data_IF_383990094393
#
_entry.id   IF_383990094393
#
_cell.length_a   1.000
_cell.length_b   1.000
_cell.length_c   1.000
_cell.angle_alpha   90.00
_cell.angle_beta   90.00
_cell.angle_gamma   90.00
#
_symmetry.space_group_name_H-M   'P 1'
#
loop_
_entity.id
_entity.type
_entity.pdbx_description
1 polymer ?
#
# COMPACT_ATOMS: atom_id res chain seq x y z
N UNK A 1 -41.32 -34.07 76.85
CA UNK A 1 -42.08 -34.09 75.74
C UNK A 1 -41.20 -32.84 74.80
N UNK A 2 -40.14 -32.97 73.91
CA UNK A 2 -39.87 -32.05 73.46
C UNK A 2 -39.85 -32.05 72.20
N UNK A 3 -40.31 -31.47 71.59
CA UNK A 3 -40.66 -31.41 69.74
C UNK A 3 -39.54 -30.47 69.58
N UNK A 4 -38.41 -31.27 68.24
CA UNK A 4 -37.30 -30.61 67.72
C UNK A 4 -37.87 -30.53 65.93
N UNK A 5 -37.94 -29.30 66.36
CA UNK A 5 -37.94 -28.73 64.04
C UNK A 5 -36.82 -28.44 64.05
N UNK A 6 -36.20 -29.54 62.76
CA UNK A 6 -35.49 -29.14 61.87
C UNK A 6 -35.82 -28.59 60.34
N UNK A 7 -35.05 -27.30 60.55
CA UNK A 7 -35.26 -26.27 59.28
C UNK A 7 -34.29 -26.71 58.60
N UNK A 8 -35.34 -27.20 57.07
CA UNK A 8 -33.74 -27.34 55.51
C UNK A 8 -33.39 -25.99 55.25
N UNK A 9 -32.48 -25.85 55.09
CA UNK A 9 -31.70 -24.57 54.70
C UNK A 9 -31.54 -25.56 52.91
N UNK A 10 -32.67 -24.66 52.22
CA UNK A 10 -31.94 -24.53 50.54
C UNK A 10 -31.14 -24.10 50.06
N UNK A 11 -30.26 -24.09 49.78
CA UNK A 11 -28.98 -23.53 49.08
C UNK A 11 -29.46 -23.44 48.00
N UNK A 12 -29.63 -22.33 47.53
CA UNK A 12 -30.09 -22.09 45.95
C UNK A 12 -28.89 -21.52 45.37
N UNK A 13 -27.93 -22.66 44.74
CA UNK A 13 -26.53 -22.53 43.97
C UNK A 13 -27.25 -21.44 42.69
N UNK A 14 -26.73 -20.06 42.65
CA UNK A 14 -27.48 -19.79 41.26
C UNK A 14 -25.50 -19.84 40.67
N UNK A 15 -25.85 -20.70 39.30
CA UNK A 15 -24.87 -21.13 38.60
C UNK A 15 -24.78 -19.79 37.25
N UNK A 16 -24.28 -18.72 37.76
CA UNK A 16 -23.86 -17.61 36.93
C UNK A 16 -23.27 -18.51 35.21
N UNK A 17 -24.30 -18.75 34.26
CA UNK A 17 -23.81 -19.17 33.05
C UNK A 17 -23.10 -17.92 32.33
N UNK A 18 -21.57 -17.73 32.23
CA UNK A 18 -21.00 -16.65 31.87
C UNK A 18 -21.18 -17.35 30.47
N UNK A 19 -22.27 -16.91 29.70
CA UNK A 19 -22.09 -17.43 27.74
C UNK A 19 -20.38 -17.52 27.74
N UNK A 20 -19.34 -18.28 27.70
CA UNK A 20 -18.77 -17.75 26.40
C UNK A 20 -19.15 -17.86 24.97
N UNK A 21 -18.99 -16.67 24.54
CA UNK A 21 -19.13 -16.48 23.08
C UNK A 21 -18.80 -17.27 22.25
N UNK A 22 -19.53 -18.16 21.58
CA UNK A 22 -19.04 -19.01 20.52
C UNK A 22 -17.84 -18.52 19.68
N UNK A 23 -16.99 -19.14 19.77
CA UNK A 23 -15.77 -19.04 18.51
C UNK A 23 -16.39 -18.62 17.21
N UNK A 24 -16.28 -18.07 16.91
CA UNK A 24 -16.68 -17.25 15.82
C UNK A 24 -15.53 -17.19 14.63
N UNK A 25 -14.98 -17.83 13.10
CA UNK A 25 -14.22 -17.31 12.06
C UNK A 25 -14.72 -16.05 11.58
N UNK A 26 -13.71 -14.95 11.48
CA UNK A 26 -13.77 -13.91 10.72
C UNK A 26 -12.91 -14.19 9.28
N UNK A 27 -13.64 -13.99 8.29
CA UNK A 27 -13.38 -13.98 6.98
C UNK A 27 -12.33 -12.87 6.31
N UNK A 28 -11.43 -12.78 6.20
CA UNK A 28 -10.72 -11.33 5.17
C UNK A 28 -10.84 -12.21 3.77
N UNK A 29 -11.49 -11.54 2.93
CA UNK A 29 -11.57 -11.63 1.86
C UNK A 29 -10.10 -10.98 0.95
N UNK A 30 -9.16 -11.45 0.29
CA UNK A 30 -8.25 -10.81 -0.47
C UNK A 30 -8.02 -10.63 -1.91
N UNK A 31 -8.79 -9.71 -2.40
CA UNK A 31 -8.31 -9.89 -4.31
C UNK A 31 -6.77 -9.09 -3.91
N UNK A 32 -6.14 -10.01 -4.69
CA UNK A 32 -5.25 -9.94 -5.03
C UNK A 32 -4.02 -10.57 -6.80
N UNK A 33 -3.48 -10.07 -6.90
CA UNK A 33 -2.46 -10.36 -8.23
C UNK A 33 -1.74 -12.02 -8.19
N UNK A 34 -1.97 -12.54 -7.59
CA UNK A 34 -1.01 -14.47 -7.86
C UNK A 34 -0.59 -14.67 -8.68
N UNK A 35 -0.75 -14.62 -10.13
CA UNK A 35 -0.63 -15.05 -11.24
C UNK A 35 0.23 -13.68 -12.32
N UNK A 36 0.86 -14.29 -13.05
CA UNK A 36 1.45 -13.22 -14.34
C UNK A 36 2.08 -12.25 -14.33
N UNK A 37 2.55 -11.51 -14.77
CA UNK A 37 3.91 -11.00 -14.80
C UNK A 37 3.81 -9.49 -13.35
N UNK A 38 2.70 -9.46 -12.86
CA UNK A 38 2.37 -8.94 -11.27
C UNK A 38 2.45 -9.27 -10.39
N UNK A 39 2.43 -10.85 -10.47
CA UNK A 39 2.55 -12.14 -9.26
C UNK A 39 3.26 -11.59 -7.95
N UNK A 40 4.47 -10.96 -8.18
CA UNK A 40 4.80 -10.32 -6.83
C UNK A 40 4.42 -9.72 -6.10
N UNK A 41 3.46 -9.10 -6.51
CA UNK A 41 2.18 -8.12 -5.86
C UNK A 41 1.40 -9.27 -4.66
N UNK A 42 1.08 -9.87 -5.41
CA UNK A 42 0.02 -11.00 -4.72
C UNK A 42 1.39 -11.49 -3.85
N UNK A 43 2.30 -12.61 -3.93
CA UNK A 43 3.17 -12.90 -2.98
C UNK A 43 3.62 -11.86 -1.83
N UNK A 44 3.73 -10.75 -2.37
CA UNK A 44 3.84 -9.47 -0.95
C UNK A 44 2.63 -9.70 0.20
N UNK A 45 1.50 -9.93 -0.59
CA UNK A 45 0.30 -9.85 0.35
C UNK A 45 0.07 -11.13 1.15
N UNK A 46 0.68 -12.00 0.34
CA UNK A 46 1.15 -13.44 0.96
C UNK A 46 1.44 -13.61 2.43
N UNK A 47 2.90 -12.97 2.10
CA UNK A 47 4.17 -13.25 2.89
C UNK A 47 4.16 -12.26 4.12
N UNK A 48 3.32 -10.79 3.80
CA UNK A 48 2.73 -10.09 4.94
C UNK A 48 2.05 -10.68 6.01
N UNK A 49 0.94 -11.25 5.34
CA UNK A 49 -0.15 -12.37 6.16
C UNK A 49 0.68 -12.84 6.84
N UNK A 50 1.17 -14.11 6.70
CA UNK A 50 1.80 -14.98 7.24
C UNK A 50 2.27 -14.29 8.29
N UNK A 51 3.45 -13.56 8.14
CA UNK A 51 4.17 -13.28 9.22
C UNK A 51 3.48 -12.19 9.87
N UNK A 52 2.17 -11.93 9.70
CA UNK A 52 1.50 -11.04 11.04
C UNK A 52 1.31 -11.96 11.59
N UNK A 53 0.31 -12.98 10.88
CA UNK A 53 -0.17 -13.80 11.70
C UNK A 53 0.48 -14.96 12.65
N UNK A 54 2.34 -14.95 11.75
CA UNK A 54 2.99 -15.49 12.83
C UNK A 54 3.60 -14.70 14.14
N UNK A 55 3.34 -13.27 14.16
CA UNK A 55 3.67 -12.50 15.16
C UNK A 55 2.32 -12.44 15.88
N UNK A 56 0.99 -11.71 15.87
CA UNK A 56 0.06 -11.84 16.67
C UNK A 56 -0.94 -13.23 16.68
N UNK A 57 -0.81 -14.52 16.43
CA UNK A 57 -1.61 -15.47 16.28
C UNK A 57 -2.30 -15.20 14.87
N UNK A 58 -3.28 -16.68 14.56
CA UNK A 58 -3.99 -16.78 13.99
C UNK A 58 -5.67 -16.47 14.38
N UNK A 59 -5.60 -15.89 15.68
CA UNK A 59 -7.18 -15.76 16.83
C UNK A 59 -7.07 -14.44 16.82
N UNK A 60 -8.10 -13.68 17.17
CA UNK A 60 -8.40 -12.57 17.91
C UNK A 60 -9.68 -12.65 18.95
N UNK A 61 -9.22 -12.57 20.38
CA UNK A 61 -9.71 -13.07 21.28
C UNK A 61 -10.76 -14.14 20.86
N UNK A 62 -10.29 -15.23 20.82
CA UNK A 62 -10.79 -16.69 21.00
C UNK A 62 -11.77 -16.79 19.28
N UNK A 63 -11.52 -15.61 18.22
CA UNK A 63 -12.33 -15.85 17.08
C UNK A 63 -11.27 -16.02 15.78
N UNK A 64 -11.41 -17.11 15.10
CA UNK A 64 -9.95 -17.29 14.10
C UNK A 64 -10.17 -16.27 13.05
N UNK A 65 -9.51 -15.43 12.42
CA UNK A 65 -8.70 -14.70 11.45
C UNK A 65 -8.68 -15.90 9.96
N UNK A 66 -9.45 -16.07 8.94
CA UNK A 66 -9.58 -16.69 8.00
C UNK A 66 -9.17 -16.07 7.12
N UNK A 67 -8.40 -16.02 6.13
CA UNK A 67 -7.63 -15.53 4.73
C UNK A 67 -8.31 -16.38 3.52
N UNK A 68 -9.36 -15.75 2.71
CA UNK A 68 -9.80 -16.25 1.49
C UNK A 68 -9.30 -15.06 0.06
N UNK A 69 -8.31 -15.82 -0.10
CA UNK A 69 -7.49 -15.29 -1.67
C UNK A 69 -8.31 -15.50 -2.63
N UNK A 70 -7.75 -14.73 -3.66
CA UNK A 70 -8.86 -14.35 -5.27
C UNK A 70 -7.79 -13.80 -6.07
N UNK A 71 -7.80 -14.79 -7.22
CA UNK A 71 -6.78 -13.71 -7.98
C UNK A 71 -7.40 -13.26 -9.45
N UNK A 72 -6.98 -11.46 -9.40
CA UNK A 72 -7.33 -11.22 -10.55
C UNK A 72 -6.85 -11.29 -11.90
N UNK A 73 -5.54 -11.78 -11.55
CA UNK A 73 -4.26 -12.02 -12.63
C UNK A 73 -3.78 -10.78 -13.26
N UNK A 74 -4.08 -9.28 -12.80
CA UNK A 74 -4.20 -7.85 -13.60
C UNK A 74 -4.74 -7.04 -13.17
N UNK A 75 -4.59 -6.07 -13.80
CA UNK A 75 -5.58 -4.51 -14.14
C UNK A 75 -7.14 -4.79 -14.79
N UNK A 76 -7.85 -5.81 -14.41
CA UNK A 76 -9.12 -6.71 -14.96
C UNK A 76 -10.22 -5.99 -13.99
N UNK A 77 -11.33 -4.78 -14.33
CA UNK A 77 -11.84 -4.51 -13.26
C UNK A 77 -13.21 -5.48 -13.66
N UNK A 78 -13.90 -6.30 -14.82
CA UNK A 78 -14.52 -6.82 -14.89
C UNK A 78 -14.32 -8.05 -13.53
N UNK A 79 -13.32 -8.71 -14.04
CA UNK A 79 -12.83 -9.77 -13.06
C UNK A 79 -12.84 -9.45 -11.67
N UNK A 80 -12.02 -8.33 -11.43
CA UNK A 80 -12.07 -7.76 -10.24
C UNK A 80 -13.67 -7.57 -9.04
N UNK A 81 -14.60 -7.35 -10.46
CA UNK A 81 -15.90 -7.29 -9.64
C UNK A 81 -17.01 -7.82 -9.47
N UNK A 82 -16.62 -9.37 -10.65
CA UNK A 82 -16.82 -10.69 -10.01
C UNK A 82 -16.26 -11.45 -9.13
N UNK A 83 -15.28 -11.51 -8.72
CA UNK A 83 -14.55 -12.18 -7.50
C UNK A 83 -15.02 -11.35 -6.20
N UNK A 84 -15.09 -10.30 -6.41
CA UNK A 84 -15.29 -8.98 -5.33
C UNK A 84 -16.76 -9.73 -4.36
N UNK A 85 -17.99 -9.68 -5.75
CA UNK A 85 -19.02 -10.37 -5.22
C UNK A 85 -19.10 -12.09 -4.81
N UNK A 86 -18.24 -12.54 -5.63
CA UNK A 86 -18.50 -13.91 -4.91
C UNK A 86 -17.81 -13.81 -3.23
N UNK A 87 -16.80 -13.17 -2.91
CA UNK A 87 -16.59 -13.16 -1.74
C UNK A 87 -17.30 -12.52 -1.00
N UNK A 88 -18.28 -11.60 -1.13
CA UNK A 88 -19.54 -10.99 -0.73
C UNK A 88 -20.21 -12.23 -0.16
N UNK A 89 -21.04 -12.74 -1.10
CA UNK A 89 -21.86 -13.24 -1.77
C UNK A 89 -22.18 -14.96 -1.46
N UNK A 90 -20.89 -15.18 -1.86
CA UNK A 90 -20.85 -17.19 -1.30
C UNK A 90 -20.07 -17.09 -0.51
N UNK A 91 -18.42 -16.47 -0.02
CA UNK A 91 -17.82 -16.77 1.44
C UNK A 91 -18.33 -15.63 2.23
N UNK A 92 -18.94 -14.78 2.04
CA UNK A 92 -19.61 -13.99 3.18
C UNK A 92 -18.75 -13.64 4.31
N UNK A 93 -17.63 -12.84 3.46
CA UNK A 93 -16.66 -12.27 4.56
C UNK A 93 -16.95 -11.13 5.06
N UNK A 94 -16.52 -11.03 6.40
CA UNK A 94 -16.69 -9.66 6.90
C UNK A 94 -15.90 -8.67 6.57
N UNK A 95 -14.59 -8.99 6.30
CA UNK A 95 -13.51 -7.90 5.92
C UNK A 95 -13.59 -7.99 4.50
N UNK A 96 -13.13 -7.21 3.61
CA UNK A 96 -12.21 -7.40 2.60
C UNK A 96 -10.91 -6.34 2.21
N UNK A 97 -10.10 -6.96 1.18
CA UNK A 97 -8.54 -6.30 1.41
C UNK A 97 -8.11 -6.88 0.41
N UNK A 98 -6.38 -5.87 0.51
CA UNK A 98 -5.67 -5.72 -1.32
C UNK A 98 -6.18 -5.08 -2.39
N UNK A 99 -6.32 -5.62 -3.24
CA UNK A 99 -6.66 -4.44 -4.61
C UNK A 99 -5.30 -3.66 -4.88
N UNK A 100 -4.93 -4.30 -5.92
CA UNK A 100 -3.32 -3.67 -6.50
C UNK A 100 -3.47 -2.45 -7.40
N UNK A 101 -4.42 -2.58 -8.40
CA UNK A 101 -4.54 -2.36 -8.99
C UNK A 101 -6.14 -1.08 -9.04
N UNK A 102 -5.72 0.16 -9.26
CA UNK A 102 -6.80 1.29 -9.01
C UNK A 102 -7.78 1.24 -9.95
N UNK A 103 -7.86 0.71 -11.35
CA UNK A 103 -9.18 0.28 -12.12
C UNK A 103 -9.64 -0.90 -11.62
N UNK A 104 -9.29 -1.72 -10.67
CA UNK A 104 -9.66 -2.88 -10.01
C UNK A 104 -10.60 -2.19 -8.40
N UNK A 105 -10.41 -1.22 -8.10
CA UNK A 105 -10.41 -0.84 -6.97
C UNK A 105 -11.92 0.17 -6.81
N UNK A 106 -11.80 0.83 -8.12
CA UNK A 106 -12.77 1.48 -8.38
C UNK A 106 -14.03 1.02 -9.42
N UNK A 107 -13.78 -0.03 -9.86
CA UNK A 107 -14.94 -0.84 -10.47
C UNK A 107 -15.54 -1.32 -9.52
N UNK A 108 -15.33 -1.63 -8.15
CA UNK A 108 -15.86 -2.68 -6.69
C UNK A 108 -16.40 -1.63 -6.12
N UNK A 109 -16.33 -0.60 -5.95
CA UNK A 109 -16.73 0.78 -5.33
C UNK A 109 -18.20 1.14 -4.68
N UNK A 110 -19.16 0.29 -5.77
CA UNK A 110 -20.55 0.77 -5.57
C UNK A 110 -21.25 -0.46 -5.10
N UNK A 111 -20.78 -1.75 -5.27
CA UNK A 111 -20.37 -2.47 -4.89
C UNK A 111 -20.49 -3.38 -3.33
N UNK A 112 -19.51 -2.61 -2.88
CA UNK A 112 -18.79 -2.70 -1.48
C UNK A 112 -19.57 -1.47 -0.60
N UNK A 113 -19.92 -0.99 -1.18
CA UNK A 113 -20.97 0.73 -0.57
C UNK A 113 -22.21 0.04 -0.30
N UNK A 114 -22.89 -0.82 -1.37
CA UNK A 114 -24.20 -1.30 -0.93
C UNK A 114 -24.18 -2.57 0.00
N UNK A 115 -23.08 -3.57 -0.31
CA UNK A 115 -22.92 -4.55 0.77
C UNK A 115 -22.46 -4.35 2.08
N UNK A 116 -22.04 -2.95 2.06
CA UNK A 116 -21.52 -2.86 3.82
C UNK A 116 -20.44 -3.26 4.11
N UNK A 117 -19.42 -3.79 3.53
CA UNK A 117 -18.20 -4.88 3.62
C UNK A 117 -16.76 -3.44 4.30
N UNK A 118 -16.25 -3.48 5.28
CA UNK A 118 -15.47 -2.62 5.18
C UNK A 118 -13.82 -3.08 4.84
N UNK A 119 -13.43 -2.30 3.35
CA UNK A 119 -12.55 -2.77 3.07
C UNK A 119 -10.85 -1.99 3.62
N UNK A 120 -10.22 -2.63 3.25
CA UNK A 120 -8.73 -2.19 2.94
C UNK A 120 -7.80 -2.39 2.08
N UNK A 121 -7.49 -0.89 1.37
CA UNK A 121 -6.97 -1.29 0.16
C UNK A 121 -5.16 -0.94 0.45
N UNK A 122 -4.53 -2.31 0.02
CA UNK A 122 -2.77 -2.73 0.06
C UNK A 122 -2.34 -1.95 -0.82
N UNK A 123 -2.32 -1.72 -1.95
CA UNK A 123 -1.40 -0.91 -2.83
C UNK A 123 -2.47 -0.18 -3.78
N UNK A 124 -3.89 0.13 -4.37
CA UNK A 124 -3.76 1.09 -5.17
C UNK A 124 -3.94 2.29 -4.66
N UNK A 125 -3.22 3.23 -5.43
CA UNK A 125 -2.36 4.24 -5.27
C UNK A 125 -3.09 5.73 -5.23
N UNK A 126 -4.67 6.13 -6.38
CA UNK A 126 -5.05 6.79 -6.76
C UNK A 126 -5.57 7.88 -5.45
N UNK A 127 -5.66 9.03 -5.48
CA UNK A 127 -6.43 9.70 -4.51
C UNK A 127 -8.10 9.92 -4.20
N UNK A 128 -9.00 9.52 -5.57
CA UNK A 128 -10.19 9.37 -5.42
C UNK A 128 -10.54 8.05 -4.76
N UNK A 129 -9.66 7.10 -4.51
CA UNK A 129 -10.37 6.11 -4.26
C UNK A 129 -11.04 5.86 -3.22
N UNK A 130 -10.92 6.67 -1.95
CA UNK A 130 -11.43 6.15 -0.45
C UNK A 130 -12.54 7.50 -0.51
N UNK A 131 -13.02 8.03 -1.67
CA UNK A 131 -14.10 8.78 -1.66
C UNK A 131 -15.00 7.77 -2.43
N UNK A 132 -14.35 7.06 -3.25
CA UNK A 132 -15.69 6.58 -4.28
C UNK A 132 -16.15 5.23 -3.34
N UNK A 133 -15.66 5.15 -2.03
CA UNK A 133 -16.73 3.88 -1.57
C UNK A 133 -16.36 4.66 0.48
N UNK A 134 -17.66 4.82 1.03
CA UNK A 134 -17.78 4.69 2.86
C UNK A 134 -17.22 3.83 3.11
N UNK A 135 -16.95 2.72 2.80
CA UNK A 135 -16.18 1.53 3.60
C UNK A 135 -14.66 1.49 3.20
N UNK A 136 -14.30 2.47 2.27
CA UNK A 136 -12.31 1.74 1.60
C UNK A 136 -11.96 2.66 3.10
N UNK A 137 -10.87 2.13 3.88
CA UNK A 137 -9.86 2.63 4.55
C UNK A 137 -8.14 2.12 3.61
N UNK A 138 -7.33 2.67 3.44
CA UNK A 138 -6.43 2.90 2.56
C UNK A 138 -4.75 2.64 3.72
N UNK A 139 -3.86 1.84 3.99
CA UNK A 139 -2.90 1.32 4.58
C UNK A 139 -1.71 1.15 3.54
N UNK A 140 -1.72 1.78 2.71
CA UNK A 140 -0.46 1.83 1.23
C UNK A 140 -0.03 3.34 1.53
N UNK A 141 -0.48 3.84 0.08
CA UNK A 141 -0.15 4.97 -0.21
C UNK A 141 -1.02 6.28 -1.07
N UNK A 142 -0.97 7.08 -1.47
CA UNK A 142 -1.23 8.18 -2.70
C UNK A 142 -0.26 8.23 -3.49
N UNK A 143 -0.25 8.73 -4.70
CA UNK A 143 0.53 9.14 -6.02
C UNK A 143 1.05 10.46 -5.34
N UNK A 144 0.49 11.19 -4.88
CA UNK A 144 0.45 12.21 -4.37
C UNK A 144 1.30 12.72 -3.42
N UNK A 145 1.15 11.89 -2.22
CA UNK A 145 1.91 11.59 -0.89
C UNK A 145 3.04 11.10 -1.01
N UNK A 146 3.69 10.59 -1.82
CA UNK A 146 4.64 9.71 -2.58
C UNK A 146 5.26 10.53 -3.15
N UNK A 147 4.60 11.52 -3.76
CA UNK A 147 5.09 12.62 -5.39
C UNK A 147 5.85 13.94 -4.66
N UNK A 148 5.23 14.46 -3.44
CA UNK A 148 5.08 16.05 -3.49
C UNK A 148 6.32 16.16 -2.54
N UNK A 149 6.72 14.84 -1.83
CA UNK A 149 8.45 15.38 -1.12
C UNK A 149 9.45 15.59 -2.12
N UNK A 150 9.51 14.72 -3.13
CA UNK A 150 10.50 14.38 -4.07
C UNK A 150 10.71 15.58 -4.98
N UNK A 151 9.69 16.21 -5.60
CA UNK A 151 9.06 17.31 -6.30
C UNK A 151 9.57 18.49 -5.84
N UNK A 152 9.14 18.91 -4.24
CA UNK A 152 9.56 20.07 -3.49
C UNK A 152 11.38 19.89 -3.08
N UNK A 153 12.31 18.68 -3.31
CA UNK A 153 13.35 18.73 -3.33
C UNK A 153 14.24 19.03 -4.57
N UNK A 154 13.60 18.67 -5.10
CA UNK A 154 14.49 18.23 -6.55
C UNK A 154 14.99 19.42 -7.27
N UNK A 155 14.15 20.94 -7.12
CA UNK A 155 14.88 22.25 -7.41
C UNK A 155 15.91 22.89 -6.59
N UNK A 156 15.80 22.44 -5.60
CA UNK A 156 16.51 23.02 -4.14
C UNK A 156 17.97 22.45 -4.49
N UNK A 157 17.79 20.81 -5.50
CA UNK A 157 18.90 20.51 -5.25
C UNK A 157 19.41 20.00 -6.85
N UNK A 158 19.60 21.41 -7.37
CA UNK A 158 20.11 22.15 -8.87
C UNK A 158 19.20 20.86 -10.11
N UNK A 159 18.32 19.78 -9.66
CA UNK A 159 17.16 19.75 -10.67
C UNK A 159 15.97 20.73 -11.02
N UNK A 160 16.16 21.80 -11.91
CA UNK A 160 15.51 22.52 -12.15
C UNK A 160 14.62 22.82 -13.33
N UNK A 161 14.97 21.63 -14.32
CA UNK A 161 14.00 21.46 -15.18
C UNK A 161 14.17 20.15 -15.91
N UNK A 162 12.67 19.53 -15.68
CA UNK A 162 12.08 18.43 -15.87
C UNK A 162 11.19 17.80 -16.48
N UNK A 163 11.30 16.71 -17.29
CA UNK A 163 10.23 15.90 -17.99
C UNK A 163 9.63 15.35 -17.00
N UNK A 164 8.03 14.67 -17.12
CA UNK A 164 7.51 14.19 -16.50
C UNK A 164 7.39 12.52 -17.66
N UNK A 165 7.81 11.62 -17.37
CA UNK A 165 7.31 10.45 -17.90
C UNK A 165 6.22 9.28 -17.17
N UNK A 166 4.93 9.29 -17.61
CA UNK A 166 4.32 8.36 -16.67
C UNK A 166 3.75 7.32 -17.23
N UNK A 167 3.17 6.46 -16.90
CA UNK A 167 2.27 5.41 -17.42
C UNK A 167 0.73 5.98 -17.81
N UNK A 168 0.12 5.92 -18.59
CA UNK A 168 -1.24 6.67 -19.23
C UNK A 168 -2.35 5.93 -18.58
N UNK A 169 -2.67 6.14 -17.05
CA UNK A 169 -3.76 5.60 -16.33
C UNK A 169 -3.72 6.67 -15.03
N UNK A 170 -5.13 6.45 -14.28
CA UNK A 170 -5.16 7.08 -13.08
C UNK A 170 -4.09 7.78 -12.30
N UNK A 171 -2.98 6.70 -11.44
CA UNK A 171 -2.42 6.87 -10.52
C UNK A 171 -0.88 7.62 -11.11
N UNK A 172 -0.75 7.44 -12.65
CA UNK A 172 0.43 8.31 -13.44
C UNK A 172 -0.45 9.60 -13.53
N UNK A 173 -1.69 10.25 -13.50
CA UNK A 173 -2.08 11.21 -13.73
C UNK A 173 -1.69 11.96 -12.88
N UNK A 174 -2.60 11.16 -11.25
CA UNK A 174 -2.34 11.75 -9.99
C UNK A 174 -0.93 12.77 -9.60
N UNK A 175 0.41 11.41 -9.95
CA UNK A 175 1.72 11.39 -9.49
C UNK A 175 1.78 12.72 -10.59
N UNK A 176 1.88 12.64 -11.95
CA UNK A 176 2.07 13.64 -12.81
C UNK A 176 1.17 15.09 -12.48
N UNK A 177 0.26 15.27 -11.88
CA UNK A 177 -0.45 16.55 -11.81
C UNK A 177 -0.08 16.96 -10.60
N UNK A 178 0.39 16.31 -9.14
CA UNK A 178 1.11 16.96 -8.10
C UNK A 178 2.75 17.15 -8.36
N UNK A 179 3.24 16.50 -8.58
CA UNK A 179 4.51 16.38 -9.24
C UNK A 179 4.68 18.07 -10.17
N UNK A 180 4.21 18.36 -11.37
CA UNK A 180 4.40 19.65 -12.28
C UNK A 180 3.76 20.54 -11.10
N UNK A 181 2.72 20.86 -10.35
CA UNK A 181 2.47 21.07 -9.06
C UNK A 181 3.33 21.90 -8.11
N UNK A 182 3.78 21.01 -7.65
CA UNK A 182 4.89 21.17 -6.51
C UNK A 182 6.35 21.89 -7.09
N UNK A 183 6.94 20.79 -7.80
CA UNK A 183 7.79 20.96 -8.27
C UNK A 183 8.07 22.74 -8.99
N UNK A 184 6.83 23.15 -9.78
CA UNK A 184 6.64 24.34 -10.37
C UNK A 184 6.65 25.54 -9.04
N UNK A 185 5.96 24.91 -8.23
CA UNK A 185 5.91 26.05 -7.11
C UNK A 185 6.86 26.40 -6.11
N UNK A 186 8.22 24.93 -6.44
CA UNK A 186 9.27 24.74 -5.73
C UNK A 186 10.42 25.93 -6.83
N UNK A 187 10.25 26.21 -8.14
CA UNK A 187 10.97 26.96 -8.39
C UNK A 187 11.46 26.15 -9.90
N UNK A 188 10.84 24.78 -10.13
CA UNK A 188 11.34 23.84 -11.00
C UNK A 188 10.69 24.67 -12.58
N UNK A 189 10.79 24.05 -13.40
CA UNK A 189 10.19 24.28 -14.42
C UNK A 189 10.10 23.06 -15.64
N UNK A 190 8.60 22.42 -15.71
CA UNK A 190 8.39 21.06 -16.54
C UNK A 190 8.72 21.35 -18.32
N UNK A 191 9.27 21.09 -18.55
CA UNK A 191 9.62 21.20 -20.18
C UNK A 191 8.47 20.30 -20.84
N UNK A 192 8.31 19.25 -20.33
CA UNK A 192 7.25 18.71 -21.34
C UNK A 192 6.64 17.12 -20.32
N UNK A 193 5.33 16.20 -20.30
CA UNK A 193 4.33 15.80 -19.85
C UNK A 193 4.42 14.57 -20.93
N UNK A 194 5.14 13.54 -20.49
CA UNK A 194 4.94 12.20 -21.57
C UNK A 194 3.96 11.41 -21.05
N UNK A 195 3.38 11.01 -21.36
CA UNK A 195 2.56 9.59 -20.98
C UNK A 195 2.64 8.45 -21.74
N UNK A 196 2.86 7.33 -21.23
CA UNK A 196 3.30 6.35 -22.02
C UNK A 196 1.84 5.02 -21.96
N UNK A 197 1.64 4.54 -22.58
CA UNK A 197 0.36 3.66 -22.83
C UNK A 197 0.64 2.15 -21.95
N UNK A 198 0.05 1.59 -21.26
CA UNK A 198 0.52 0.23 -20.63
C UNK A 198 0.57 -1.20 -21.22
N UNK A 199 0.39 -0.56 -22.41
CA UNK A 199 0.49 -1.86 -23.40
C UNK A 199 2.04 -1.75 -24.31
N UNK A 200 2.60 -0.23 -23.81
CA UNK A 200 3.68 -0.47 -24.49
C UNK A 200 5.00 -1.24 -24.16
N UNK A 201 5.41 -1.56 -25.20
CA UNK A 201 6.99 -2.52 -24.69
C UNK A 201 8.33 -2.31 -25.21
N UNK A 202 8.17 -0.94 -26.05
CA UNK A 202 9.64 -0.03 -26.67
C UNK A 202 9.46 1.18 -26.08
N UNK A 203 10.12 1.70 -25.19
CA UNK A 203 10.46 3.05 -24.85
C UNK A 203 11.14 4.16 -25.47
N UNK A 204 11.77 3.14 -26.19
CA UNK A 204 13.26 4.18 -26.49
C UNK A 204 12.79 5.18 -27.57
N UNK A 205 11.40 5.37 -28.31
CA UNK A 205 11.02 6.76 -29.27
C UNK A 205 10.62 7.77 -27.96
N UNK A 206 10.13 7.56 -27.17
CA UNK A 206 9.80 8.51 -26.06
C UNK A 206 10.92 9.16 -25.63
N UNK A 207 12.33 8.23 -25.18
CA UNK A 207 13.15 8.99 -24.44
C UNK A 207 14.08 9.60 -25.52
N UNK A 208 14.32 9.02 -26.51
CA UNK A 208 14.74 10.01 -27.30
C UNK A 208 14.52 11.59 -27.77
N UNK A 209 13.12 11.45 -27.54
CA UNK A 209 12.40 12.90 -27.59
C UNK A 209 13.08 13.86 -26.71
N UNK A 210 13.48 13.21 -25.46
CA UNK A 210 13.67 13.90 -24.19
C UNK A 210 14.83 14.51 -24.26
N UNK A 211 15.93 13.64 -24.70
CA UNK A 211 17.41 13.92 -25.25
C UNK A 211 17.52 15.44 -26.02
N UNK A 212 16.70 15.27 -26.45
CA UNK A 212 16.49 16.83 -28.00
C UNK A 212 15.92 18.09 -26.36
N UNK A 213 15.77 17.67 -25.29
CA UNK A 213 15.34 19.08 -24.37
C UNK A 213 16.14 19.29 -23.45
N UNK A 214 17.29 18.52 -23.26
CA UNK A 214 18.09 18.44 -22.18
C UNK A 214 18.17 19.14 -20.76
N UNK A 215 16.74 18.13 -20.53
CA UNK A 215 16.44 18.67 -18.70
C UNK A 215 17.27 18.17 -17.65
N UNK A 216 17.56 18.71 -16.55
CA UNK A 216 18.66 17.89 -15.52
C UNK A 216 18.03 16.92 -15.25
N UNK A 217 16.69 16.38 -14.98
CA UNK A 217 16.22 15.11 -14.77
C UNK A 217 14.89 14.55 -15.33
N UNK A 218 14.43 13.49 -15.36
CA UNK A 218 13.24 12.83 -15.58
C UNK A 218 12.58 12.92 -14.17
N UNK A 219 11.04 12.90 -13.71
CA UNK A 219 10.17 12.48 -12.91
C UNK A 219 9.39 11.38 -13.90
N UNK A 220 9.99 9.80 -13.07
CA UNK A 220 9.28 8.63 -13.65
C UNK A 220 8.19 8.28 -12.74
N UNK A 221 7.14 7.45 -13.17
CA UNK A 221 6.05 6.57 -12.62
C UNK A 221 5.75 5.57 -13.80
N UNK A 222 5.87 4.37 -13.26
CA UNK A 222 5.11 2.89 -14.16
C UNK A 222 4.35 1.98 -13.11
N UNK A 223 3.35 1.26 -14.14
CA UNK A 223 3.06 0.67 -12.75
C UNK A 223 3.79 -0.93 -12.12
N UNK A 224 4.91 -0.52 -11.86
CA UNK A 224 6.07 -1.88 -11.43
C UNK A 224 5.84 -3.25 -12.43
N UNK A 225 7.04 -3.99 -12.13
CA UNK A 225 7.14 -5.61 -12.56
C UNK A 225 7.89 -4.65 -14.08
N UNK A 226 7.44 -5.59 -15.30
CA UNK A 226 8.46 -5.58 -16.27
C UNK A 226 8.80 -4.09 -17.05
N UNK A 227 7.27 -3.19 -17.47
CA UNK A 227 7.09 -2.01 -17.71
C UNK A 227 8.12 -1.29 -16.77
N UNK A 228 8.22 -0.74 -15.82
CA UNK A 228 9.13 0.04 -14.91
C UNK A 228 10.38 -0.68 -15.01
N UNK A 229 10.77 -1.76 -15.28
CA UNK A 229 12.36 -2.25 -15.75
C UNK A 229 12.57 -1.97 -16.49
N UNK A 230 11.61 -2.36 -18.23
CA UNK A 230 12.17 -1.52 -19.24
C UNK A 230 11.92 -0.09 -19.66
N UNK A 231 11.47 0.98 -18.60
CA UNK A 231 11.82 2.74 -18.85
C UNK A 231 12.97 2.57 -17.70
N UNK A 232 13.19 2.08 -16.89
CA UNK A 232 14.97 2.07 -16.18
C UNK A 232 15.56 2.15 -16.92
N UNK A 233 15.46 0.89 -17.70
CA UNK A 233 16.95 0.67 -18.86
C UNK A 233 16.77 1.33 -19.67
N UNK A 234 15.95 1.79 -20.62
CA UNK A 234 15.83 2.61 -21.53
C UNK A 234 16.41 3.96 -20.77
N UNK A 235 16.25 4.79 -19.84
CA UNK A 235 16.81 5.46 -19.19
C UNK A 235 18.33 5.47 -19.38
N UNK A 236 17.91 4.31 -18.30
CA UNK A 236 19.98 3.96 -18.06
C UNK A 236 20.86 4.24 -19.89
N UNK A 237 20.17 3.47 -20.81
CA UNK A 237 21.02 3.52 -21.71
C UNK A 237 21.16 5.14 -22.83
N UNK A 238 20.00 5.60 -22.19
CA UNK A 238 20.05 6.70 -23.38
C UNK A 238 20.19 8.08 -22.96
N UNK A 239 19.77 8.01 -21.73
CA UNK A 239 19.72 9.79 -20.42
C UNK A 239 20.53 9.67 -19.83
N UNK A 240 20.91 8.81 -19.22
CA UNK A 240 22.01 8.55 -18.06
C UNK A 240 23.51 9.01 -18.89
N UNK A 241 23.69 8.52 -19.93
CA UNK A 241 25.15 8.99 -20.45
C UNK A 241 25.38 10.57 -20.92
N UNK A 242 23.96 10.76 -21.01
CA UNK A 242 23.71 13.16 -21.15
C UNK A 242 24.05 13.52 -19.95
N UNK A 243 23.62 12.56 -18.98
CA UNK A 243 23.80 12.99 -17.47
C UNK A 243 22.29 13.67 -16.82
N UNK A 244 21.60 13.25 -17.50
CA UNK A 244 19.98 13.70 -17.19
C UNK A 244 20.19 12.24 -16.37
N UNK A 245 19.47 12.82 -14.87
CA UNK A 245 18.73 12.44 -13.40
C UNK A 245 17.50 11.44 -13.69
N UNK A 246 17.72 10.24 -13.34
CA UNK A 246 16.16 9.69 -12.81
C UNK A 246 15.84 9.72 -11.33
N UNK A 247 14.05 9.95 -11.44
CA UNK A 247 13.86 10.74 -10.43
C UNK A 247 12.40 9.52 -10.33
N UNK A 248 11.78 9.13 -9.20
CA UNK A 248 10.95 8.39 -9.29
C UNK A 248 10.10 7.74 -8.14
N UNK A 249 8.95 7.36 -7.81
CA UNK A 249 8.41 7.60 -6.80
C UNK A 249 8.78 6.29 -6.01
N UNK A 250 8.38 4.34 -6.39
CA UNK A 250 7.73 3.42 -6.54
C UNK A 250 8.41 2.69 -7.25
N UNK A 251 9.46 3.11 -8.67
CA UNK A 251 9.80 2.22 -9.48
C UNK A 251 11.58 1.16 -9.16
N UNK A 252 11.88 1.77 -8.20
CA UNK A 252 13.56 1.43 -8.65
C UNK A 252 13.10 0.31 -6.29
N UNK A 253 12.05 -0.20 -6.25
CA UNK A 253 11.66 -0.76 -5.72
C UNK A 253 12.71 -1.94 -5.32
N UNK A 254 12.97 -2.53 -3.98
CA UNK A 254 13.95 -3.05 -3.74
C UNK A 254 13.82 -4.76 -4.37
N UNK A 255 12.60 -5.32 -4.80
CA UNK A 255 12.57 -6.40 -5.34
C UNK A 255 12.69 -6.20 -6.95
N UNK A 256 12.60 -4.84 -7.25
CA UNK A 256 13.18 -5.25 -8.77
C UNK A 256 14.70 -4.80 -8.94
N UNK A 257 15.11 -4.34 -7.96
CA UNK A 257 16.85 -3.91 -8.39
C UNK A 257 17.35 -5.04 -8.86
N UNK A 258 17.37 -6.41 -8.45
CA UNK A 258 18.24 -7.40 -9.04
C UNK A 258 17.60 -7.78 -10.81
N UNK A 259 16.72 -7.36 -10.96
CA UNK A 259 16.31 -7.17 -12.74
C UNK A 259 16.50 -6.52 -13.38
N UNK A 260 16.22 -5.12 -12.51
CA UNK A 260 16.87 -3.63 -13.20
C UNK A 260 18.54 -4.15 -13.19
N UNK A 261 19.16 -4.45 -12.20
CA UNK A 261 20.97 -4.65 -12.20
C UNK A 261 21.68 -3.19 -11.80
N UNK A 262 22.52 -2.62 -12.62
CA UNK A 262 23.62 -1.66 -11.95
C UNK A 262 22.44 -0.10 -12.63
N UNK A 263 21.49 -0.35 -13.66
CA UNK A 263 21.01 0.70 -14.48
C UNK A 263 20.41 1.35 -13.04
N UNK A 264 19.86 1.14 -12.49
CA UNK A 264 19.11 1.85 -11.55
C UNK A 264 20.29 2.60 -10.29
N UNK A 265 21.61 2.43 -10.33
CA UNK A 265 22.28 2.88 -9.74
C UNK A 265 22.41 4.41 -9.66
N UNK A 266 22.03 4.77 -8.73
CA UNK A 266 22.39 6.46 -8.38
C UNK A 266 20.89 7.36 -8.69
N UNK A 267 20.01 6.58 -8.82
CA UNK A 267 18.54 6.81 -9.24
C UNK A 267 17.85 7.26 -7.60
N UNK A 268 17.10 8.66 -7.80
CA UNK A 268 16.68 8.99 -6.56
C UNK A 268 14.99 8.21 -6.49
N UNK A 269 14.96 8.10 -5.39
CA UNK A 269 13.41 7.52 -5.44
C UNK A 269 12.62 8.85 -3.69
N UNK A 270 11.15 8.31 -4.35
CA UNK A 270 10.76 9.13 -2.98
C UNK A 270 9.76 7.99 -2.65
N UNK A 271 9.58 7.45 -1.47
CA UNK A 271 8.84 6.00 -0.67
C UNK A 271 8.38 6.23 0.93
N UNK A 272 7.43 5.25 0.74
CA UNK A 272 6.97 5.34 2.25
C UNK A 272 7.62 4.29 2.78
N UNK A 273 8.90 3.37 2.25
CA UNK A 273 9.15 2.11 2.95
C UNK A 273 10.55 1.81 2.18
N UNK A 274 11.63 1.50 2.66
CA UNK A 274 12.64 1.19 2.06
C UNK A 274 12.80 -0.24 3.74
N UNK A 275 13.79 -1.37 3.01
CA UNK A 275 14.65 -2.58 4.13
C UNK A 275 15.45 -1.95 4.87
N UNK A 276 15.86 -0.42 4.15
CA UNK A 276 17.07 -0.22 5.33
C UNK A 276 16.34 0.80 6.27
N UNK A 277 15.04 0.93 6.60
CA UNK A 277 14.75 1.65 7.74
C UNK A 277 15.12 1.10 9.30
N UNK A 278 15.77 1.29 10.10
CA UNK A 278 16.36 1.22 11.23
C UNK A 278 15.77 1.26 12.46
N UNK A 279 14.17 0.56 12.61
CA UNK A 279 13.68 0.11 13.74
C UNK A 279 13.58 -1.24 14.25
N UNK A 280 12.70 -1.56 15.19
CA UNK A 280 12.90 -3.18 16.12
C UNK A 280 11.79 -3.42 15.14
N UNK A 281 10.70 -2.94 14.97
CA UNK A 281 9.24 -3.75 13.78
C UNK A 281 9.84 -3.98 12.29
N UNK A 282 10.73 -3.39 11.57
CA UNK A 282 11.17 -3.60 10.64
C UNK A 282 12.48 -4.87 10.88
N UNK A 283 13.15 -4.46 11.46
CA UNK A 283 14.02 -5.39 11.90
C UNK A 283 13.41 -7.23 12.26
N UNK A 284 12.60 -7.12 13.29
CA UNK A 284 11.95 -8.08 13.47
C UNK A 284 11.24 -8.52 12.16
N UNK A 285 10.35 -8.01 10.98
CA UNK A 285 9.87 -8.47 9.99
C UNK A 285 10.65 -8.85 8.98
N UNK A 286 11.51 -8.43 8.27
CA UNK A 286 12.66 -8.68 7.67
C UNK A 286 13.48 -10.46 8.02
N UNK A 287 13.63 -10.59 9.25
CA UNK A 287 14.23 -11.75 9.88
C UNK A 287 13.14 -12.88 9.89
N UNK A 288 11.96 -12.41 10.13
CA UNK A 288 10.86 -13.63 10.03
C UNK A 288 10.54 -13.90 8.73
N UNK A 289 10.70 -12.62 7.88
CA UNK A 289 10.53 -13.22 6.24
C UNK A 289 11.38 -14.14 5.66
N UNK A 290 12.95 -14.15 5.89
CA UNK A 290 13.32 -14.40 5.43
C UNK A 290 13.60 -15.44 6.18
N UNK A 291 13.56 -15.60 7.67
CA UNK A 291 13.58 -17.18 8.26
C UNK A 291 11.80 -18.43 7.52
N UNK A 292 11.11 -17.80 7.03
CA UNK A 292 10.19 -18.14 6.23
C UNK A 292 9.68 -18.73 4.98
N UNK A 293 10.51 -17.73 4.31
CA UNK A 293 10.12 -17.56 2.82
C UNK A 293 11.68 -17.75 2.16
N UNK A 294 12.99 -17.51 2.62
CA UNK A 294 13.92 -17.62 2.38
C UNK A 294 15.06 -16.48 2.19
N UNK A 295 15.91 -16.47 2.21
CA UNK A 295 17.04 -15.65 2.85
C UNK A 295 17.06 -14.13 1.95
N UNK A 296 16.67 -15.00 0.43
CA UNK A 296 16.33 -13.62 -0.82
C UNK A 296 15.07 -13.64 -0.63
N UNK A 297 14.08 -13.20 0.01
CA UNK A 297 13.02 -12.49 0.65
C UNK A 297 12.90 -11.47 1.12
N UNK A 298 12.44 -10.32 0.28
CA UNK A 298 13.00 -9.05 0.43
C UNK A 298 11.53 -8.34 0.72
N UNK A 299 11.24 -7.38 2.46
CA UNK A 299 9.63 -6.72 2.08
C UNK A 299 9.97 -5.36 0.92
N UNK A 300 9.05 -5.36 1.19
CA UNK A 300 9.03 -3.68 0.22
C UNK A 300 7.52 -3.17 0.42
N UNK A 301 6.89 -2.17 -0.17
CA UNK A 301 6.07 -1.12 0.03
C UNK A 301 4.73 -2.34 0.09
N UNK A 302 4.11 -2.97 -0.37
CA UNK A 302 3.18 -3.98 -0.43
C UNK A 302 3.44 -4.75 0.70
N UNK A 303 4.42 -4.85 1.00
CA UNK A 303 4.40 -5.80 1.83
C UNK A 303 4.21 -4.88 3.76
N UNK A 304 4.62 -4.00 3.66
CA UNK A 304 4.23 -3.31 4.82
C UNK A 304 2.98 -2.91 5.04
N UNK A 305 2.57 -2.26 3.69
CA UNK A 305 0.97 -1.69 3.82
C UNK A 305 0.07 -2.89 3.92
N UNK A 306 0.40 -4.01 3.65
CA UNK A 306 -0.31 -5.34 3.87
C UNK A 306 -0.29 -5.82 5.35
N UNK A 307 1.04 -5.49 5.80
CA UNK A 307 1.17 -5.74 7.25
C UNK A 307 0.30 -5.17 8.52
N UNK A 308 0.45 -3.33 7.77
CA UNK A 308 -0.14 -2.11 8.41
C UNK A 308 -1.94 -3.31 8.04
N UNK A 309 -2.39 -2.93 7.10
CA UNK A 309 -3.90 -3.37 6.88
C UNK A 309 -4.26 -4.78 7.68
N UNK A 310 -3.44 -5.69 7.81
CA UNK A 310 -4.04 -6.78 8.75
C UNK A 310 -4.09 -5.93 10.25
N UNK A 311 -2.96 -5.42 10.83
CA UNK A 311 -3.11 -4.70 12.26
C UNK A 311 -4.27 -4.31 12.51
N UNK A 312 -5.11 -3.15 11.56
CA UNK A 312 -6.20 -2.58 11.33
C UNK A 312 -7.35 -3.56 11.43
N UNK A 313 -7.15 -4.56 10.82
CA UNK A 313 -8.33 -5.42 10.75
C UNK A 313 -7.87 -6.36 11.84
N UNK A 314 -7.33 -6.65 12.68
CA UNK A 314 -7.13 -7.36 13.73
C UNK A 314 -7.98 -6.49 15.42
N UNK A 315 -7.31 -5.11 15.08
CA UNK A 315 -7.11 -3.89 16.01
C UNK A 315 -8.84 -3.98 15.86
N UNK A 316 -9.37 -4.26 14.88
CA UNK A 316 -11.06 -3.41 14.83
C UNK A 316 -11.96 -5.20 15.24
N UNK A 317 -11.39 -6.34 14.73
CA UNK A 317 -11.86 -7.38 15.45
C UNK A 317 -11.84 -7.48 17.33
N UNK A 318 -10.61 -7.25 17.48
CA UNK A 318 -10.50 -7.00 19.06
C UNK A 318 -11.44 -5.79 19.97
N UNK A 319 -11.74 -4.72 19.33
CA UNK A 319 -12.22 -3.89 19.80
C UNK A 319 -13.49 -3.91 19.18
N UNK A 320 -14.57 -4.53 18.73
CA UNK A 320 -15.97 -4.61 18.35
C UNK A 320 -16.13 -5.67 17.53
N UNK A 321 -15.39 -7.44 17.80
CA UNK A 321 -15.75 -8.27 17.74
C UNK A 321 -16.13 -8.89 16.30
N UNK A 322 -16.11 -9.94 16.14
CA UNK A 322 -16.25 -10.87 14.74
C UNK A 322 -17.21 -10.38 13.80
N UNK A 323 -18.12 -9.25 14.15
CA UNK A 323 -19.63 -8.96 13.11
C UNK A 323 -19.85 -7.80 13.63
N UNK A 324 -18.57 -6.78 13.38
CA UNK A 324 -18.86 -5.33 13.64
C UNK A 324 -19.93 -4.33 12.98
N UNK A 325 -20.53 -3.49 13.26
CA UNK A 325 -21.43 -2.87 12.40
C UNK A 325 -20.22 -1.89 11.78
N UNK A 326 -20.49 -2.11 9.95
CA UNK A 326 -19.87 -1.64 9.29
C UNK A 326 -19.01 -0.09 9.26
N UNK A 327 -20.01 0.47 9.49
CA UNK A 327 -19.72 2.14 9.72
C UNK A 327 -19.00 2.60 10.83
N UNK A 328 -19.15 1.72 12.09
CA UNK A 328 -18.71 1.69 13.31
C UNK A 328 -17.03 0.88 12.61
N UNK A 329 -16.88 -0.09 12.04
CA UNK A 329 -15.69 -0.66 12.07
C UNK A 329 -14.81 0.23 10.85
N UNK A 330 -14.83 1.03 9.80
CA UNK A 330 -14.44 1.68 9.37
C UNK A 330 -14.26 3.33 9.99
N UNK A 331 -15.18 3.74 10.77
CA UNK A 331 -15.26 4.84 11.88
C UNK A 331 -13.88 4.62 13.03
N UNK A 332 -13.60 3.31 13.48
CA UNK A 332 -12.38 2.64 13.89
C UNK A 332 -11.13 2.65 13.45
N UNK A 333 -11.18 1.65 12.44
CA UNK A 333 -9.85 1.70 11.55
C UNK A 333 -9.53 3.40 11.35
N UNK A 334 -9.93 4.39 10.64
CA UNK A 334 -9.59 5.43 10.62
C UNK A 334 -9.33 6.41 11.60
N UNK A 335 -9.51 6.07 13.18
CA UNK A 335 -9.26 6.75 13.90
C UNK A 335 -7.45 6.00 14.38
N UNK A 336 -6.97 4.67 14.32
CA UNK A 336 -5.94 4.30 14.57
C UNK A 336 -4.70 5.30 13.87
N UNK A 337 -3.67 5.01 15.27
CA UNK A 337 -2.45 5.44 15.23
C UNK A 337 -1.46 4.17 15.72
N UNK A 338 -0.68 3.88 15.27
CA UNK A 338 0.41 3.13 15.42
C UNK A 338 1.51 2.73 15.23
N UNK A 339 2.48 2.42 15.69
CA UNK A 339 3.68 1.90 15.28
C UNK A 339 4.28 0.57 13.97
N UNK A 340 4.86 1.33 13.11
CA UNK A 340 4.89 0.31 11.88
C UNK A 340 6.12 -0.01 11.61
N UNK A 341 6.59 -1.35 11.02
CA UNK A 341 7.62 -1.93 10.13
C UNK A 341 8.25 -0.24 9.31
N UNK A 342 7.52 0.48 8.63
CA UNK A 342 7.83 1.88 7.78
C UNK A 342 7.73 2.91 8.80
N UNK A 343 8.23 2.99 10.47
CA UNK A 343 7.99 4.19 11.33
C UNK A 343 6.49 4.17 11.75
N UNK A 344 6.12 5.61 12.18
CA UNK A 344 4.97 5.61 12.93
C UNK A 344 4.11 6.29 11.54
N UNK A 345 2.79 5.81 12.01
CA UNK A 345 1.69 5.73 11.14
C UNK A 345 0.26 6.55 12.03
N UNK A 346 -0.48 7.18 10.93
CA UNK A 346 -1.56 7.14 11.29
C UNK A 346 -2.62 7.60 10.46
N UNK A 347 -4.31 7.19 10.66
CA UNK A 347 -5.10 6.94 10.21
C UNK A 347 -5.59 8.72 9.72
N UNK A 348 -5.93 8.65 8.97
CA UNK A 348 -6.59 10.26 8.71
C UNK A 348 -8.16 10.09 8.64
N UNK A 349 -8.91 10.71 9.87
CA UNK A 349 -10.39 10.57 10.22
C UNK A 349 -11.15 10.77 8.82
N UNK A 350 -10.32 11.83 8.45
CA UNK A 350 -11.23 12.33 7.09
C UNK A 350 -11.28 11.96 5.50
N UNK A 351 -10.28 11.65 5.65
CA UNK A 351 -9.88 11.23 4.28
C UNK A 351 -9.66 9.12 4.34
N UNK A 352 -9.87 8.68 4.98
CA UNK A 352 -9.07 7.31 5.56
C UNK A 352 -8.23 6.79 5.03
N UNK A 353 -7.42 7.97 4.55
CA UNK A 353 -5.93 7.96 4.02
C UNK A 353 -4.75 6.86 5.19
N UNK A 354 -3.81 6.54 5.01
CA UNK A 354 -2.42 6.74 6.45
C UNK A 354 -2.20 7.89 5.49
N UNK A 355 -1.39 8.79 6.88
CA UNK A 355 -0.68 9.44 7.15
C UNK A 355 1.10 9.03 7.70
N UNK A 356 1.68 9.16 7.33
CA UNK A 356 3.36 8.59 7.02
C UNK A 356 4.27 9.18 6.89
N UNK A 357 5.47 8.36 6.95
CA UNK A 357 6.68 9.13 7.06
C UNK A 357 6.86 8.92 4.97
N UNK A 358 7.45 9.56 4.31
CA UNK A 358 8.23 9.24 3.30
C UNK A 358 9.59 10.03 2.92
N UNK A 359 10.36 8.73 2.85
CA UNK A 359 11.85 8.48 2.27
C UNK A 359 12.44 9.33 1.09
N UNK A 360 13.26 10.25 1.03
CA UNK A 360 13.90 10.16 -0.21
C UNK A 360 15.19 9.31 0.08
N UNK A 361 15.25 8.77 -0.77
CA UNK A 361 16.29 7.60 -1.35
C UNK A 361 16.81 7.77 -2.38
N UNK A 362 18.38 6.84 -2.31
CA UNK A 362 19.05 6.53 -3.67
C UNK A 362 19.69 5.10 -3.81
N UNK A 363 19.47 4.87 -4.44
CA UNK A 363 20.02 3.28 -4.95
C UNK A 363 21.60 2.94 -4.97
N UNK A 364 22.40 2.79 -4.16
CA UNK A 364 23.24 2.08 -4.11
C UNK A 364 23.77 0.68 -3.97
N UNK A 365 25.39 1.17 -4.38
CA UNK A 365 26.16 -0.70 -4.63
C UNK A 365 26.42 -0.91 -2.93
N UNK A 366 25.80 -1.85 -2.63
CA UNK A 366 26.10 -2.34 -0.98
C UNK A 366 26.57 -3.21 -0.99
N UNK A 367 27.98 -3.90 -1.57
CA UNK A 367 29.03 -4.83 -1.56
C UNK A 367 28.11 -6.01 -2.50
N UNK A 368 28.03 -5.40 -3.60
CA UNK A 368 27.67 -5.96 -4.55
C UNK A 368 25.92 -6.20 -4.91
N UNK A 369 25.68 -5.79 -3.99
CA UNK A 369 23.78 -6.11 -3.53
C UNK A 369 23.58 -4.19 -3.95
N UNK A 370 22.20 -4.13 -4.87
CA UNK A 370 21.77 -2.79 -4.68
C UNK A 370 20.71 -3.27 -3.79
N UNK A 371 20.54 -1.63 -3.41
CA UNK A 371 19.95 -1.31 -2.64
C UNK A 371 19.23 -0.01 -1.95
N UNK A 372 17.86 0.17 -1.44
CA UNK A 372 17.90 1.78 -1.52
C UNK A 372 18.14 2.40 0.49
N UNK A 373 18.88 3.47 -0.20
CA UNK A 373 19.83 4.05 1.11
C UNK A 373 19.05 5.53 1.22
N UNK A 374 18.17 5.27 2.31
CA UNK A 374 17.48 6.98 2.81
C UNK A 374 18.43 8.40 2.71
N UNK A 375 18.03 9.39 3.14
CA UNK A 375 18.89 10.07 2.92
C UNK A 375 18.16 11.18 3.67
N UNK A 376 17.01 11.26 3.38
CA UNK A 376 15.81 12.31 3.95
C UNK A 376 14.81 11.67 4.22
N UNK A 377 14.03 12.24 5.28
CA UNK A 377 13.00 11.57 5.95
C UNK A 377 11.74 12.76 6.05
N UNK A 378 10.63 13.04 5.13
CA UNK A 378 9.76 14.27 5.45
C UNK A 378 8.64 13.27 6.37
N UNK A 379 8.35 13.97 7.75
CA UNK A 379 7.63 13.20 8.12
C UNK A 379 5.97 13.30 7.94
N UNK A 380 5.25 12.24 8.54
CA UNK A 380 3.94 12.68 8.34
C UNK A 380 3.32 13.37 7.57
N UNK A 381 3.69 13.06 6.22
CA UNK A 381 2.98 13.59 4.82
C UNK A 381 1.43 12.98 4.73
N UNK A 382 0.55 13.88 4.56
CA UNK A 382 -0.93 13.43 4.38
C UNK A 382 -1.33 12.88 2.63
N UNK A 383 -2.36 13.14 2.18
CA UNK A 383 -2.45 12.88 0.96
C UNK A 383 -3.06 14.36 0.90
N UNK A 384 -1.63 15.19 -0.37
CA UNK A 384 -1.94 16.55 -0.35
C UNK A 384 -3.53 17.05 -1.02
N UNK A 385 -3.58 15.91 -2.45
CA UNK A 385 -4.75 15.87 -3.58
C UNK A 385 -6.07 16.26 -2.69
N UNK A 386 -6.34 15.73 -1.80
CA UNK A 386 -7.65 15.70 -1.06
C UNK A 386 -7.81 17.39 -0.18
N UNK A 387 -6.84 18.33 -0.18
CA UNK A 387 -6.86 19.05 0.01
C UNK A 387 -7.05 20.06 -1.15
N UNK A 388 -6.45 19.76 -2.30
CA UNK A 388 -6.46 20.78 -3.13
C UNK A 388 -7.74 20.60 -4.10
N UNK A 389 -8.42 19.39 -3.45
CA UNK A 389 -9.78 18.66 -4.64
C UNK A 389 -10.64 18.78 -3.23
N UNK A 390 -11.32 19.96 -2.81
CA UNK A 390 -11.64 19.62 -1.86
C UNK A 390 -14.19 19.12 -2.06
N UNK A 391 -14.36 18.36 -1.87
CA UNK A 391 -15.11 17.92 -1.78
C UNK A 391 -16.56 18.62 -2.08
N UNK A 392 -17.16 19.24 -3.08
CA UNK A 392 -17.97 20.20 -3.46
C UNK A 392 -19.52 19.55 -2.20
N UNK A 393 -19.80 20.71 -1.48
CA UNK A 393 -20.53 20.52 -0.39
C UNK A 393 -21.77 20.26 -0.95
#
# INVERSE_FOLDING_TARGET
MRKRLIGLYAASVLLALTGAAAAETVKVGVLGVFSGGFSRWGQQFQQAIAVYQKHNGDTVNGHKIEIVYRDVGGPDPAKARQLTEELILREKVQFLAGYVFTPNALAVADLITEAKVPTVIFNAATSVITRRSPMFVRTSFTLPQATVPLAAWMPKNKMKRAVTVVSDYAPGHDGEAAFIKVFKESGGEVLESIRIPLSTTDFAPFFERILQQKPDAIFLFGPGGPASVGMINTWASRLKPAGIELTTTNETQEIDLPKIGKAALDSIGSSHYTETIDNPLNKKLRADLEAMFGKDTIPDTATVSTYDGMHVIYQTVAKLGPRPNPEEAVKFMASMKFDSPRGPVQMDPATRDIIQNIYLRRVVDNNGRLQNRNFETVPMVKDPWKEWNPEKK
#
